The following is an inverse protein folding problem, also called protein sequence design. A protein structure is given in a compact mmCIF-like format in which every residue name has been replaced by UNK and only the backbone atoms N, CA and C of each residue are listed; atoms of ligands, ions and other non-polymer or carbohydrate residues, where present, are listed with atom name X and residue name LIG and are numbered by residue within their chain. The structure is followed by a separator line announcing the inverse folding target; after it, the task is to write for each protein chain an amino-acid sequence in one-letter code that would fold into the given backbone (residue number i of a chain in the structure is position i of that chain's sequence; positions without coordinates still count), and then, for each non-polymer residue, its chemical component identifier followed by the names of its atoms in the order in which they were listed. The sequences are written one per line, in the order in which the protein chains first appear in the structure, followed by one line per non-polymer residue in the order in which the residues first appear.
data_IF_972289965913
#
_entry.id   IF_972289965913
#
_cell.length_a   1.000
_cell.length_b   1.000
_cell.length_c   1.000
_cell.angle_alpha   90.00
_cell.angle_beta   90.00
_cell.angle_gamma   90.00
#
_symmetry.space_group_name_H-M   'P 1'
#
loop_
_entity.id
_entity.type
_entity.pdbx_description
1 polymer ?
#
# COMPACT_ATOMS: atom_id res chain seq x y z
N UNK A 1 -7.34 -4.70 8.56
CA UNK A 1 -8.78 -4.90 8.77
C UNK A 1 -9.58 -5.56 7.16
N UNK A 2 -9.40 -4.37 6.39
CA UNK A 2 -9.93 -4.27 4.84
C UNK A 2 -9.54 -5.22 4.40
N UNK A 3 -8.04 -5.60 4.68
CA UNK A 3 -7.03 -6.29 3.94
C UNK A 3 -7.77 -8.03 3.96
N UNK A 4 -8.38 -8.46 4.90
CA UNK A 4 -9.10 -9.52 4.30
C UNK A 4 -10.22 -9.56 3.41
N UNK A 5 -10.42 -8.75 2.83
CA UNK A 5 -11.25 -8.60 1.77
C UNK A 5 -10.52 -8.88 0.41
N UNK A 6 -9.42 -9.03 0.37
CA UNK A 6 -8.38 -9.16 -0.77
C UNK A 6 -7.69 -10.10 -0.66
N UNK A 7 -7.04 -11.04 -1.60
CA UNK A 7 -6.55 -11.80 -1.78
C UNK A 7 -4.97 -12.03 -1.53
N UNK A 8 -4.56 -12.73 -0.17
CA UNK A 8 -3.50 -12.96 -0.05
C UNK A 8 -2.45 -13.44 -0.50
N UNK A 9 -1.28 -13.89 -0.86
CA UNK A 9 -0.72 -14.75 -1.81
C UNK A 9 0.35 -15.07 -0.71
N UNK A 10 0.27 -15.94 -0.32
CA UNK A 10 1.47 -16.73 0.53
C UNK A 10 3.37 -16.42 0.24
N UNK A 11 3.00 -16.95 -0.98
CA UNK A 11 4.40 -16.67 -1.75
C UNK A 11 4.74 -15.33 -2.21
N UNK A 12 4.85 -14.28 -1.20
CA UNK A 12 4.74 -12.98 -1.59
C UNK A 12 5.66 -12.43 -0.34
N UNK A 13 7.03 -11.61 -0.57
CA UNK A 13 7.68 -11.12 0.24
C UNK A 13 7.34 -9.96 1.22
N UNK A 14 6.47 -9.48 0.76
CA UNK A 14 5.60 -8.50 1.57
C UNK A 14 4.12 -8.60 1.18
N UNK A 15 3.12 -8.49 2.40
CA UNK A 15 1.92 -7.77 2.05
C UNK A 15 1.30 -7.58 1.52
N UNK A 16 -0.01 -7.49 1.24
CA UNK A 16 -0.79 -6.37 0.38
C UNK A 16 -1.21 -5.28 1.15
N UNK A 17 -0.93 -5.12 2.44
CA UNK A 17 -0.90 -4.02 3.60
C UNK A 17 0.06 -3.18 3.29
N UNK A 18 1.49 -3.55 3.02
CA UNK A 18 2.82 -3.38 2.86
C UNK A 18 2.84 -2.60 1.38
N UNK A 19 2.40 -3.08 0.23
CA UNK A 19 2.36 -2.85 -0.83
C UNK A 19 1.56 -1.94 -1.12
N UNK A 20 0.22 -1.82 -0.49
CA UNK A 20 -0.56 -0.64 -0.84
C UNK A 20 0.05 0.98 0.22
N UNK A 21 0.42 0.62 1.49
CA UNK A 21 1.29 1.60 2.16
C UNK A 21 2.49 1.98 1.43
N UNK A 22 3.72 1.17 1.08
CA UNK A 22 4.56 1.23 -0.17
C UNK A 22 4.33 2.64 -1.35
N UNK A 23 3.11 2.31 -2.17
CA UNK A 23 2.34 2.75 -3.11
C UNK A 23 1.81 3.80 -2.86
N UNK A 24 1.51 4.56 -1.52
CA UNK A 24 0.63 5.83 -1.02
C UNK A 24 2.28 6.52 -1.29
N UNK A 25 3.09 6.04 -0.36
CA UNK A 25 4.01 6.40 0.08
C UNK A 25 4.82 7.21 -1.36
N UNK A 26 5.01 6.27 -2.40
CA UNK A 26 5.19 6.45 -3.22
C UNK A 26 4.50 7.69 -4.00
N UNK A 27 3.63 7.53 -3.88
CA UNK A 27 2.33 8.51 -4.72
C UNK A 27 2.63 9.98 -4.08
N UNK A 28 2.32 9.97 -2.59
CA UNK A 28 2.56 11.53 -1.97
C UNK A 28 3.76 11.95 -1.94
N UNK A 29 4.70 11.30 -2.14
CA UNK A 29 6.39 12.18 -2.43
C UNK A 29 6.64 12.42 -4.23
N UNK A 30 5.29 11.92 -4.47
CA UNK A 30 5.52 12.33 -6.55
C UNK A 30 4.31 13.17 -6.86
N UNK A 31 3.81 13.97 -6.12
CA UNK A 31 2.56 14.69 -6.37
C UNK A 31 2.98 14.80 -7.96
N UNK A 32 3.52 15.02 -8.68
CA UNK A 32 4.36 15.65 -10.05
C UNK A 32 5.22 14.21 -10.73
N UNK A 33 4.52 13.57 -10.45
CA UNK A 33 4.96 12.33 -11.33
C UNK A 33 4.58 10.92 -11.37
N UNK A 34 4.53 9.95 -12.32
CA UNK A 34 3.45 8.53 -12.19
C UNK A 34 3.89 8.17 -11.55
N UNK A 35 2.82 7.19 -10.43
CA UNK A 35 3.64 6.06 -9.44
C UNK A 35 4.40 4.93 -9.74
N UNK A 36 5.86 5.35 -9.56
CA UNK A 36 6.83 3.78 -10.09
C UNK A 36 6.60 3.09 -9.44
N UNK A 37 6.37 2.02 -10.15
CA UNK A 37 6.04 0.65 -9.80
C UNK A 37 7.57 0.00 -9.83
N UNK A 38 8.23 0.14 -9.24
CA UNK A 38 10.19 0.21 -9.26
C UNK A 38 10.58 0.28 -8.53
N UNK A 39 11.35 -0.91 -7.81
CA UNK A 39 12.38 -0.61 -6.39
C UNK A 39 13.18 0.89 -6.07
N UNK A 40 13.71 1.20 -6.79
CA UNK A 40 14.53 2.53 -6.64
C UNK A 40 13.97 3.42 -5.81
N UNK A 41 12.37 4.04 -5.42
CA UNK A 41 11.81 4.70 -4.89
C UNK A 41 12.57 4.26 -3.24
N UNK A 42 12.65 2.77 -2.61
CA UNK A 42 12.36 2.17 -1.79
C UNK A 42 13.91 1.90 -1.31
N UNK A 43 14.73 2.30 -2.26
CA UNK A 43 16.19 1.99 -1.86
C UNK A 43 17.21 2.70 -0.73
N UNK A 44 16.66 4.10 -0.46
CA UNK A 44 17.11 4.94 0.25
C UNK A 44 16.16 5.14 1.67
N UNK A 45 15.27 4.59 1.94
CA UNK A 45 14.16 4.40 3.13
C UNK A 45 14.81 3.77 3.87
N UNK A 46 14.43 3.88 5.59
CA UNK A 46 14.81 2.93 6.26
C UNK A 46 13.30 2.00 6.64
N UNK A 47 13.84 0.94 5.29
CA UNK A 47 12.43 0.14 5.58
C UNK A 47 11.78 -0.73 6.41
N UNK A 48 13.01 -1.09 7.47
CA UNK A 48 12.41 -1.97 8.54
C UNK A 48 11.40 -0.79 9.38
N UNK A 49 11.93 0.38 9.53
CA UNK A 49 11.18 1.16 10.15
C UNK A 49 10.16 1.43 9.86
N UNK A 50 9.44 1.67 8.43
CA UNK A 50 8.27 1.73 8.14
C UNK A 50 7.49 0.45 8.07
N UNK A 51 7.78 -0.15 8.19
CA UNK A 51 7.23 -1.76 7.63
C UNK A 51 7.40 -2.83 8.86
N UNK A 52 8.13 -3.49 8.67
CA UNK A 52 8.84 -4.86 9.67
C UNK A 52 10.23 -5.60 8.79
N UNK A 53 10.74 -5.92 10.06
CA UNK A 53 11.93 -6.61 9.83
C UNK A 53 11.93 -7.47 8.82
N UNK A 54 13.30 -7.44 7.87
CA UNK A 54 13.34 -7.90 6.61
C UNK A 54 12.95 -7.62 5.49
N UNK A 55 12.17 -6.45 5.33
CA UNK A 55 11.82 -5.84 4.22
C UNK A 55 12.40 -4.86 3.35
N UNK A 56 12.89 -5.77 2.25
CA UNK A 56 14.08 -5.10 1.56
C UNK A 56 13.50 -4.30 0.32
N UNK A 57 13.90 -3.18 -0.56
CA UNK A 57 13.12 -2.36 -1.14
C UNK A 57 12.73 -3.73 -2.65
N UNK A 58 13.85 -4.72 -3.27
CA UNK A 58 13.36 -5.40 -4.12
C UNK A 58 12.03 -6.39 -3.66
N UNK A 59 11.35 -6.40 -2.68
CA UNK A 59 10.16 -6.62 -2.57
C UNK A 59 8.67 -5.91 -3.16
N UNK A 60 9.34 -4.74 -3.11
CA UNK A 60 8.66 -3.76 -4.00
C UNK A 60 8.64 -3.74 -5.52
N UNK A 61 8.31 -4.55 -5.74
CA UNK A 61 8.77 -4.70 -7.47
C UNK A 61 7.61 -4.48 -8.58
N UNK A 62 7.50 -4.96 -9.38
CA UNK A 62 6.92 -3.77 -10.40
C UNK A 62 5.30 -5.48 -10.63
N UNK A 63 5.82 -6.63 -10.25
CA UNK A 63 4.68 -7.77 -10.31
C UNK A 63 3.75 -7.74 -8.84
N UNK A 64 4.37 -7.56 -7.86
CA UNK A 64 3.78 -7.61 -6.38
C UNK A 64 2.89 -6.23 -6.66
N UNK A 65 3.73 -4.74 -7.08
CA UNK A 65 2.93 -3.83 -7.08
C UNK A 65 1.56 -3.78 -7.87
N UNK A 66 2.17 -4.21 -9.03
CA UNK A 66 1.12 -4.53 -10.21
C UNK A 66 0.10 -5.32 -10.09
N UNK A 67 0.24 -6.47 -9.15
CA UNK A 67 -1.01 -7.47 -9.08
C UNK A 67 -1.70 -6.67 -7.88
N UNK A 68 -0.97 -5.94 -6.83
CA UNK A 68 -1.79 -4.92 -5.72
C UNK A 68 -2.95 -4.28 -6.26
N UNK A 69 -2.59 -3.74 -7.50
CA UNK A 69 -3.06 -2.33 -7.86
C UNK A 69 -4.76 -2.81 -8.50
N UNK A 70 -4.52 -3.96 -9.43
CA UNK A 70 -5.26 -4.97 -10.30
C UNK A 70 -6.41 -5.42 -8.75
N UNK A 71 -5.63 -6.14 -7.62
CA UNK A 71 -6.58 -6.17 -6.78
C UNK A 71 -7.25 -5.22 -5.99
N UNK A 72 -6.54 -4.02 -6.27
CA UNK A 72 -7.63 -2.74 -5.43
C UNK A 72 -8.26 -2.28 -6.24
N UNK A 73 -7.75 -2.24 -7.58
CA UNK A 73 -8.87 -1.99 -8.58
C UNK A 73 -10.80 -2.90 -8.65
N UNK A 74 -9.86 -4.47 -8.64
CA UNK A 74 -11.34 -4.87 -8.71
C UNK A 74 -12.44 -4.77 -7.55
N UNK A 75 -11.35 -4.57 -6.16
CA UNK A 75 -12.30 -4.15 -5.31
C UNK A 75 -12.95 -2.42 -5.12
N UNK A 76 -12.85 -1.65 -6.65
CA UNK A 76 -13.71 -0.52 -6.52
C UNK A 76 -12.81 0.46 -5.81
N UNK A 77 -12.31 1.87 -6.92
CA UNK A 77 -11.60 2.66 -5.77
C UNK A 77 -12.62 3.46 -4.94
N UNK A 78 -13.53 3.53 -4.51
CA UNK A 78 -14.93 4.74 -4.43
C UNK A 78 -15.20 3.47 -2.83
N UNK A 79 -15.33 2.27 -3.26
CA UNK A 79 -15.72 1.51 -2.02
C UNK A 79 -14.08 1.04 -0.89
N UNK A 80 -13.04 1.12 -1.84
CA UNK A 80 -11.56 1.22 -0.73
C UNK A 80 -11.34 2.63 -0.25
N UNK A 81 -11.71 3.96 -0.71
CA UNK A 81 -11.77 5.23 -0.35
C UNK A 81 -12.69 5.19 0.89
N UNK A 82 -13.54 5.06 0.94
CA UNK A 82 -14.83 5.34 1.82
C UNK A 82 -14.12 4.49 3.06
N UNK A 83 -13.83 3.01 3.19
CA UNK A 83 -13.45 2.21 3.76
C UNK A 83 -12.21 2.48 4.69
N UNK A 84 -11.52 3.12 4.05
CA UNK A 84 -10.17 3.83 4.45
C UNK A 84 -9.99 5.17 4.91
N UNK A 85 -10.84 5.93 4.45
CA UNK A 85 -11.72 6.84 5.30
C UNK A 85 -12.27 6.98 6.35
N UNK A 86 -13.25 5.88 6.54
CA UNK A 86 -14.19 5.85 7.97
C UNK A 86 -13.41 5.66 8.93
N UNK A 87 -11.99 4.41 8.70
CA UNK A 87 -11.11 4.26 9.49
C UNK A 87 -9.77 4.76 9.88
N UNK A 88 -9.42 5.89 9.23
CA UNK A 88 -8.89 6.80 9.26
C UNK A 88 -9.61 7.81 10.28
N UNK A 89 -10.82 8.57 9.94
CA UNK A 89 -11.43 8.98 11.01
C UNK A 89 -11.55 8.71 12.34
N UNK A 90 -11.93 7.58 12.37
CA UNK A 90 -12.47 6.25 13.84
C UNK A 90 -10.68 6.42 14.26
N UNK A 91 -9.35 6.72 13.77
CA UNK A 91 -8.18 6.29 14.75
C UNK A 91 -7.36 7.58 14.97
N UNK A 92 -8.17 8.67 14.13
CA UNK A 92 -7.86 10.00 14.78
C UNK A 92 -9.20 10.75 15.50
N UNK A 93 -9.69 9.62 16.22
CA UNK A 93 -10.88 10.05 16.95
C UNK A 93 -11.93 10.93 16.37
N UNK A 94 -12.27 11.25 15.18
CA UNK A 94 -12.80 12.52 14.66
C UNK A 94 -14.23 11.50 14.68
N UNK A 95 -15.10 12.41 14.93
CA UNK A 95 -16.70 11.99 15.32
C UNK A 95 -16.87 12.62 13.64
N UNK A 96 -17.21 11.72 13.14
CA UNK A 96 -18.29 11.99 11.59
C UNK A 96 -19.37 12.30 11.85
N UNK A 97 -20.08 13.04 11.72
CA UNK A 97 -21.70 13.25 12.16
C UNK A 97 -22.52 12.20 11.05
#
# INVERSE_FOLDING_TARGET
MWVQYLPQDEKQEITLEEAVKGMIMNGLVFANRPLSLSPQFFTNLPLEHLFREGVEASHFNRHKLGRTLDQCSDFGCESLFSLVSAQACEFEQLSIP
#
